data_IF_001525346471
#
_entry.id   IF_001525346471
#
_cell.length_a   1.000
_cell.length_b   1.000
_cell.length_c   1.000
_cell.angle_alpha   90.00
_cell.angle_beta   90.00
_cell.angle_gamma   90.00
#
_symmetry.space_group_name_H-M   'P 1'
#
loop_
_entity.id
_entity.type
_entity.pdbx_description
1 polymer ?
#
# COMPACT_ATOMS: atom_id res chain seq x y z
N UNK A 1 5.89 -25.31 17.22
CA UNK A 1 5.65 -24.05 17.42
C UNK A 1 4.46 -22.99 17.42
N UNK A 2 4.83 -21.89 17.26
CA UNK A 2 4.34 -20.35 18.20
C UNK A 2 2.22 -20.49 17.38
N UNK A 3 2.64 -21.30 15.96
CA UNK A 3 1.01 -21.42 15.10
C UNK A 3 0.77 -22.34 15.66
N UNK A 4 1.17 -23.42 16.49
CA UNK A 4 -0.08 -24.51 16.80
C UNK A 4 -0.62 -23.94 17.95
N UNK A 5 -0.09 -23.40 18.94
CA UNK A 5 -0.84 -22.61 19.85
C UNK A 5 -1.75 -21.36 19.94
N UNK A 6 -1.48 -20.55 18.37
CA UNK A 6 -2.52 -19.45 17.78
C UNK A 6 -3.91 -20.49 17.43
N UNK A 7 -3.62 -21.82 16.90
CA UNK A 7 -4.70 -22.81 16.62
C UNK A 7 -5.50 -23.02 17.96
N UNK A 8 -4.90 -23.23 18.56
CA UNK A 8 -5.51 -24.27 20.33
C UNK A 8 -6.82 -22.58 20.35
N UNK A 9 -6.23 -21.28 20.49
CA UNK A 9 -6.52 -20.51 21.28
C UNK A 9 -8.27 -20.23 20.83
N UNK A 10 -9.30 -20.07 21.46
CA UNK A 10 -10.44 -19.42 20.75
C UNK A 10 -10.70 -18.09 19.98
N UNK A 11 -9.54 -18.16 18.57
CA UNK A 11 -9.59 -17.02 18.53
C UNK A 11 -9.70 -17.11 16.94
N UNK A 12 -10.72 -16.25 16.62
CA UNK A 12 -11.25 -16.27 15.07
C UNK A 12 -10.12 -15.85 13.94
N UNK A 13 -10.18 -16.71 13.06
CA UNK A 13 -9.26 -16.39 12.03
C UNK A 13 -8.93 -15.37 11.58
N UNK A 14 -10.07 -14.25 11.51
CA UNK A 14 -10.18 -13.31 10.67
C UNK A 14 -9.62 -11.95 11.84
N UNK A 15 -9.61 -12.30 13.34
CA UNK A 15 -8.76 -11.54 13.93
C UNK A 15 -7.37 -11.36 13.90
N UNK A 16 -6.39 -13.12 13.47
CA UNK A 16 -5.60 -13.24 13.07
C UNK A 16 -5.04 -12.43 11.47
N UNK A 17 -5.64 -12.62 10.70
CA UNK A 17 -5.73 -12.23 9.52
C UNK A 17 -5.08 -10.52 9.82
N UNK A 18 -6.43 -9.97 10.11
CA UNK A 18 -6.34 -8.37 10.85
C UNK A 18 -4.95 -7.52 12.00
N UNK A 19 -5.18 -8.52 12.96
CA UNK A 19 -3.68 -8.28 13.64
C UNK A 19 -2.34 -9.11 12.48
N UNK A 20 -2.33 -9.39 11.80
CA UNK A 20 -1.20 -9.61 10.61
C UNK A 20 -1.02 -8.22 10.07
N UNK A 21 -1.84 -7.93 9.48
CA UNK A 21 -2.48 -6.55 8.50
C UNK A 21 -1.87 -5.19 9.48
N UNK A 22 -2.15 -5.16 10.63
CA UNK A 22 -1.95 -3.53 11.53
C UNK A 22 -0.80 -3.82 12.24
N UNK A 23 -0.22 -5.08 12.18
CA UNK A 23 1.08 -5.56 12.83
C UNK A 23 1.90 -4.73 11.81
N UNK A 24 1.92 -5.33 10.84
CA UNK A 24 2.85 -5.02 9.11
C UNK A 24 2.83 -3.85 8.93
N UNK A 25 1.41 -3.02 9.13
CA UNK A 25 1.24 -1.37 8.54
C UNK A 25 2.41 -1.11 10.04
N UNK A 26 1.82 -0.80 10.99
CA UNK A 26 2.40 -0.33 12.47
C UNK A 26 3.92 -0.45 11.72
N UNK A 27 4.69 -1.58 11.54
CA UNK A 27 6.26 -1.78 11.52
C UNK A 27 6.21 -0.90 10.50
N UNK A 28 5.54 -0.95 9.03
CA UNK A 28 6.58 0.24 7.53
C UNK A 28 5.53 1.50 8.68
N UNK A 29 4.55 1.47 8.84
CA UNK A 29 4.90 3.13 9.08
C UNK A 29 5.89 3.79 10.42
N UNK A 30 6.49 3.16 10.86
CA UNK A 30 7.36 3.53 11.93
C UNK A 30 8.77 3.49 11.34
N UNK A 31 9.08 2.41 10.66
CA UNK A 31 10.27 2.61 9.21
C UNK A 31 9.72 4.03 8.31
N UNK A 32 8.55 4.48 7.75
CA UNK A 32 8.46 5.36 6.91
C UNK A 32 8.57 6.75 7.85
N UNK A 33 7.99 6.44 9.09
CA UNK A 33 8.57 7.84 9.83
C UNK A 33 9.78 7.93 9.98
N UNK A 34 10.68 7.00 10.74
CA UNK A 34 12.07 6.92 10.52
C UNK A 34 12.26 7.86 9.14
N UNK A 35 12.34 7.61 8.21
CA UNK A 35 12.65 7.78 7.08
C UNK A 35 12.21 9.45 6.76
N UNK A 36 11.26 9.64 7.40
CA UNK A 36 10.54 11.40 7.25
C UNK A 36 11.78 12.10 8.25
N UNK A 37 12.24 11.53 9.61
CA UNK A 37 12.94 12.43 9.78
C UNK A 37 14.53 12.79 9.40
N UNK A 38 14.76 12.16 8.68
CA UNK A 38 15.95 12.23 7.65
C UNK A 38 15.61 13.18 6.33
N UNK A 39 14.18 13.65 5.88
CA UNK A 39 13.63 14.20 4.69
C UNK A 39 14.36 15.91 4.72
N UNK A 40 14.93 16.41 5.80
CA UNK A 40 15.44 17.92 5.85
C UNK A 40 16.82 17.69 5.72
N UNK A 41 17.61 16.58 5.66
CA UNK A 41 18.91 16.66 5.18
C UNK A 41 19.13 15.84 3.91
N UNK A 42 18.50 15.92 2.95
CA UNK A 42 18.06 15.77 1.98
C UNK A 42 17.30 17.37 1.57
N UNK A 43 17.10 18.19 1.85
CA UNK A 43 16.73 19.55 1.62
C UNK A 43 15.48 19.80 1.01
N UNK A 44 14.10 18.27 1.84
CA UNK A 44 12.90 18.18 1.91
C UNK A 44 12.36 19.08 3.10
N UNK A 45 12.06 20.13 3.17
CA UNK A 45 11.36 20.75 4.24
C UNK A 45 10.01 20.39 4.82
N UNK A 46 9.64 19.61 5.89
CA UNK A 46 8.27 18.99 6.42
C UNK A 46 7.77 19.93 7.17
N UNK A 47 6.58 20.57 6.63
CA UNK A 47 5.98 20.94 8.07
C UNK A 47 5.47 20.11 9.03
N UNK A 48 5.28 20.62 10.34
CA UNK A 48 4.43 19.69 11.29
C UNK A 48 2.81 19.37 10.70
N UNK A 49 2.41 20.13 9.88
CA UNK A 49 1.27 19.62 9.30
C UNK A 49 1.21 19.01 8.19
N UNK A 50 2.31 18.49 7.51
CA UNK A 50 2.43 17.83 6.62
C UNK A 50 2.80 16.50 6.71
N UNK A 51 3.45 16.60 8.11
CA UNK A 51 3.84 15.11 8.58
C UNK A 51 2.61 14.41 9.18
N UNK A 52 1.58 15.38 9.54
CA UNK A 52 0.40 14.82 10.34
C UNK A 52 -0.45 14.25 9.09
N UNK A 53 -0.35 14.72 8.01
CA UNK A 53 -1.45 14.03 6.94
C UNK A 53 -0.74 12.74 5.98
N UNK A 54 0.45 13.00 6.61
CA UNK A 54 1.23 11.71 5.67
C UNK A 54 1.44 11.05 6.71
N UNK A 55 1.31 10.94 7.81
CA UNK A 55 1.29 9.39 8.79
C UNK A 55 0.33 8.42 8.65
N UNK A 56 -0.65 9.05 8.86
CA UNK A 56 -2.34 8.17 8.26
C UNK A 56 -2.23 7.99 6.81
N UNK A 57 -1.90 8.50 6.21
CA UNK A 57 -1.92 7.58 4.51
C UNK A 57 -1.02 6.83 4.62
N UNK A 58 0.15 6.62 4.66
CA UNK A 58 1.23 5.82 5.60
C UNK A 58 1.09 4.04 5.69
N UNK A 59 0.16 4.19 6.97
CA UNK A 59 -0.21 3.37 7.76
C UNK A 59 -1.66 3.14 6.78
N UNK A 60 -2.54 3.99 5.96
CA UNK A 60 -3.50 3.76 5.13
C UNK A 60 -2.29 2.52 3.81
N UNK A 61 -1.96 3.26 3.09
CA UNK A 61 -1.14 2.74 2.49
C UNK A 61 -0.52 1.00 2.73
N UNK A 62 -0.05 1.10 3.57
CA UNK A 62 0.68 0.09 4.59
C UNK A 62 -0.23 -1.36 4.52
N UNK A 63 -1.41 -0.78 5.20
CA UNK A 63 -2.29 -2.31 5.75
C UNK A 63 -2.85 -2.05 4.46
N UNK A 64 -3.06 -1.11 3.17
CA UNK A 64 -3.80 -1.75 2.00
C UNK A 64 -2.71 -2.64 1.35
N UNK A 65 -1.59 -2.61 1.42
CA UNK A 65 -0.47 -3.71 1.05
C UNK A 65 -0.09 -4.52 1.52
N UNK A 66 -0.38 -4.41 3.10
CA UNK A 66 -0.19 -5.60 3.99
C UNK A 66 -1.42 -6.83 3.51
N UNK A 67 -2.60 -5.88 3.66
CA UNK A 67 -3.48 -6.92 2.93
C UNK A 67 -3.41 -7.72 2.16
N UNK A 68 -3.07 -7.13 0.91
CA UNK A 68 -2.67 -7.99 -0.17
C UNK A 68 -1.60 -8.96 -0.16
N UNK A 69 -0.33 -8.73 0.91
CA UNK A 69 0.29 -9.39 0.97
C UNK A 69 -0.26 -10.50 2.08
N UNK A 70 -1.16 -10.42 2.78
CA UNK A 70 -1.73 -11.48 4.14
C UNK A 70 -2.45 -12.59 2.99
N UNK A 71 -3.58 -12.05 1.87
CA UNK A 71 -4.05 -12.69 1.38
C UNK A 71 -3.58 -13.64 0.35
N UNK A 72 -2.49 -13.32 -0.31
CA UNK A 72 -1.36 -13.97 -1.01
C UNK A 72 -0.94 -14.94 -0.55
N UNK A 73 -0.58 -14.84 0.53
CA UNK A 73 0.31 -15.27 2.25
C UNK A 73 -1.04 -17.09 2.17
N UNK A 74 -2.00 -16.92 2.35
CA UNK A 74 -3.40 -17.67 2.35
C UNK A 74 -3.52 -18.68 1.07
N UNK A 75 -2.74 -18.24 -0.14
CA UNK A 75 -3.25 -19.09 -1.35
C UNK A 75 -1.75 -19.89 -1.43
N UNK A 76 -0.72 -19.33 -0.72
CA UNK A 76 0.71 -20.08 -1.28
C UNK A 76 1.42 -20.67 0.00
N UNK A 77 1.19 -22.25 -0.90
CA UNK A 77 1.55 -23.26 0.77
C UNK A 77 3.10 -23.29 0.69
N UNK A 78 3.90 -22.48 0.51
CA UNK A 78 5.38 -22.43 1.19
C UNK A 78 6.10 -21.51 1.38
N UNK A 79 7.08 -21.41 1.93
CA UNK A 79 7.27 -20.23 1.97
C UNK A 79 8.93 -19.73 0.85
N UNK A 80 9.04 -20.56 0.39
CA UNK A 80 9.83 -20.27 -0.41
C UNK A 80 9.27 -19.67 -2.05
N UNK A 81 8.17 -20.30 -2.25
CA UNK A 81 6.91 -20.09 -3.55
C UNK A 81 6.37 -18.23 -2.96
N UNK A 82 6.19 -18.02 -1.80
CA UNK A 82 5.52 -17.01 -1.39
C UNK A 82 6.66 -15.82 -1.58
N UNK A 83 7.89 -16.32 -1.13
CA UNK A 83 9.03 -15.42 -1.42
C UNK A 83 9.11 -14.94 -2.73
N UNK A 84 9.25 -16.22 -3.46
CA UNK A 84 9.40 -15.46 -5.12
C UNK A 84 8.26 -14.86 -6.03
N UNK A 85 7.13 -15.16 -5.32
CA UNK A 85 5.76 -14.63 -5.61
C UNK A 85 5.78 -13.02 -5.24
N UNK A 86 6.15 -12.75 -4.36
CA UNK A 86 6.34 -11.14 -3.50
C UNK A 86 7.63 -10.76 -4.14
N UNK A 87 8.49 -11.18 -4.68
CA UNK A 87 9.53 -10.30 -4.86
C UNK A 87 9.08 -10.25 -6.34
N UNK A 88 8.84 -11.26 -7.15
CA UNK A 88 8.20 -10.87 -8.42
C UNK A 88 7.24 -9.81 -8.58
N UNK A 89 6.48 -9.61 -7.62
CA UNK A 89 5.05 -8.83 -7.57
C UNK A 89 5.79 -7.19 -7.24
N UNK A 90 6.67 -7.51 -6.44
CA UNK A 90 7.04 -5.94 -5.73
C UNK A 90 7.73 -5.37 -6.37
N UNK A 91 8.93 -5.61 -7.37
CA UNK A 91 9.51 -4.75 -8.68
C UNK A 91 8.82 -3.98 -9.57
N UNK A 92 7.69 -4.35 -10.13
CA UNK A 92 6.67 -3.76 -10.78
C UNK A 92 6.27 -2.93 -10.11
N UNK A 93 5.56 -3.59 -9.33
CA UNK A 93 4.65 -2.78 -8.22
C UNK A 93 5.34 -1.51 -8.13
N UNK A 94 6.72 -1.26 -7.35
CA UNK A 94 6.96 -0.34 -6.89
C UNK A 94 7.61 0.78 -8.13
N UNK A 95 8.10 0.37 -9.40
CA UNK A 95 8.81 0.28 -10.62
C UNK A 95 7.32 1.38 -11.13
N UNK A 96 5.95 0.75 -11.31
CA UNK A 96 5.45 0.86 -12.08
C UNK A 96 4.42 2.08 -11.36
N UNK A 97 4.38 2.25 -9.96
CA UNK A 97 4.12 2.97 -8.75
C UNK A 97 4.27 4.90 -9.16
N UNK A 98 4.88 5.44 -10.13
CA UNK A 98 5.48 6.51 -10.73
C UNK A 98 6.51 7.04 -9.29
N UNK A 99 6.94 6.51 -8.27
CA UNK A 99 8.14 6.90 -8.03
C UNK A 99 8.88 7.26 -8.70
N UNK A 100 9.50 6.46 -10.03
CA UNK A 100 10.51 7.08 -10.47
C UNK A 100 10.27 7.79 -11.97
N UNK A 101 9.19 7.99 -12.55
CA UNK A 101 9.00 8.35 -13.62
C UNK A 101 7.59 9.12 -13.28
N UNK A 102 7.40 9.97 -14.30
CA UNK A 102 5.73 11.09 -14.65
C UNK A 102 5.11 9.57 -14.76
N UNK A 103 3.62 9.68 -14.52
CA UNK A 103 2.89 9.26 -14.99
C UNK A 103 2.37 9.69 -16.42
N UNK A 104 2.34 10.66 -16.68
CA UNK A 104 1.65 11.59 -17.91
C UNK A 104 2.93 10.54 -18.74
N UNK A 105 2.49 10.95 -20.38
CA UNK A 105 3.40 10.50 -21.48
C UNK A 105 4.04 9.36 -21.58
N UNK A 106 3.87 8.34 -20.71
CA UNK A 106 4.00 6.90 -20.56
C UNK A 106 3.11 6.11 -21.47
N UNK A 107 3.92 5.10 -22.36
CA UNK A 107 3.34 4.54 -23.43
C UNK A 107 1.72 3.78 -22.60
N UNK A 108 0.62 3.39 -23.53
CA UNK A 108 -0.61 3.20 -23.32
C UNK A 108 -0.26 1.65 -22.23
N UNK A 109 0.34 0.74 -22.68
CA UNK A 109 0.92 -0.12 -21.74
C UNK A 109 0.80 -0.13 -20.39
N UNK A 110 1.93 0.57 -20.28
CA UNK A 110 2.44 1.02 -18.75
C UNK A 110 1.47 2.15 -18.01
N UNK A 111 0.38 3.19 -18.77
CA UNK A 111 -0.60 3.50 -18.12
C UNK A 111 -1.64 2.95 -17.88
N UNK A 112 -1.74 2.01 -18.15
CA UNK A 112 -2.61 1.02 -18.04
C UNK A 112 -2.53 -0.07 -16.57
N UNK A 113 -1.25 -0.06 -16.38
CA UNK A 113 -0.82 -1.25 -15.46
C UNK A 113 -0.41 -0.02 -14.09
N UNK A 114 -0.08 1.45 -14.54
CA UNK A 114 0.05 2.09 -13.32
C UNK A 114 -1.31 2.44 -12.77
N UNK A 115 -2.65 2.45 -13.34
CA UNK A 115 -3.63 2.32 -12.83
C UNK A 115 -4.40 1.65 -11.90
N UNK A 116 -3.86 0.09 -12.75
CA UNK A 116 -4.42 -0.98 -11.63
C UNK A 116 -3.23 -1.26 -10.67
N UNK A 117 -2.50 -0.78 -10.23
CA UNK A 117 -0.95 -0.55 -9.63
C UNK A 117 -1.94 0.40 -8.22
N UNK A 118 -2.27 -0.27 -6.96
CA UNK A 118 -3.23 0.31 -5.82
C UNK A 118 -1.92 1.08 -4.72
N UNK A 119 -0.59 1.17 -5.29
CA UNK A 119 0.82 1.92 -4.50
C UNK A 119 0.83 3.14 -5.82
N UNK A 120 0.48 3.16 -6.54
CA UNK A 120 0.43 4.45 -7.81
C UNK A 120 -0.44 5.62 -7.15
N UNK A 121 -1.62 5.19 -6.36
CA UNK A 121 -2.80 6.07 -5.54
C UNK A 121 -2.23 6.42 -4.76
N UNK A 122 -1.31 5.31 -3.69
CA UNK A 122 -0.39 6.25 -2.03
C UNK A 122 0.13 6.74 -2.98
N UNK A 123 1.28 6.79 -3.77
CA UNK A 123 2.49 7.85 -4.39
C UNK A 123 2.39 8.75 -4.73
N UNK A 124 0.98 8.63 -5.00
CA UNK A 124 0.61 10.46 -5.92
C UNK A 124 0.17 10.98 -5.53
N UNK A 125 -0.60 10.15 -3.70
CA UNK A 125 -0.82 11.61 -2.84
C UNK A 125 0.37 11.63 -1.77
N UNK A 126 1.17 10.86 -1.74
CA UNK A 126 2.08 11.43 -0.38
C UNK A 126 2.96 12.36 -1.41
N UNK A 127 2.96 12.28 -2.70
CA UNK A 127 3.58 13.05 -3.63
C UNK A 127 2.79 14.92 -3.65
N UNK A 128 1.57 14.75 -3.69
CA UNK A 128 0.50 15.70 -3.61
C UNK A 128 1.11 16.86 -2.62
N UNK A 129 0.91 15.81 -1.44
CA UNK A 129 1.33 16.25 -0.52
C UNK A 129 2.51 17.34 0.25
N UNK A 130 3.75 16.17 -0.33
CA UNK A 130 4.62 16.95 -0.08
C UNK A 130 5.53 17.71 -0.80
N UNK A 131 4.88 18.14 -1.96
CA UNK A 131 5.09 19.02 -3.65
C UNK A 131 4.16 20.33 -3.42
N UNK A 132 3.15 19.51 -2.72
CA UNK A 132 2.15 20.53 -2.54
C UNK A 132 1.37 21.05 -4.00
N UNK A 133 1.78 19.99 -4.91
CA UNK A 133 1.44 20.03 -6.56
C UNK A 133 0.39 19.58 -6.74
N UNK A 134 -0.74 20.61 -7.74
CA UNK A 134 -1.94 19.87 -7.92
C UNK A 134 -2.41 18.85 -8.87
N UNK A 135 -3.34 18.21 -8.54
CA UNK A 135 -4.01 17.22 -9.11
C UNK A 135 -4.16 17.07 -10.68
N UNK A 136 -3.48 17.96 -11.88
CA UNK A 136 -3.26 17.93 -12.45
C UNK A 136 -1.66 18.02 -13.37
N UNK A 137 -0.89 17.82 -12.37
CA UNK A 137 0.44 17.99 -12.52
C UNK A 137 1.23 16.75 -13.30
N UNK A 138 1.65 16.44 -14.18
CA UNK A 138 2.85 15.49 -14.77
C UNK A 138 2.49 14.00 -14.08
N UNK A 139 2.79 14.26 -12.66
CA UNK A 139 2.67 13.54 -11.59
C UNK A 139 1.48 12.79 -11.16
N UNK A 140 0.28 13.23 -11.47
CA UNK A 140 -1.00 12.92 -11.09
C UNK A 140 -1.71 11.70 -12.21
N UNK A 141 -2.48 11.33 -11.22
CA UNK A 141 -3.03 10.25 -12.01
C UNK A 141 -4.63 10.59 -12.81
N UNK A 142 -4.75 10.45 -14.09
CA UNK A 142 -5.57 10.84 -15.15
C UNK A 142 -6.50 9.06 -14.94
N UNK A 143 -7.39 8.73 -14.78
CA UNK A 143 -8.44 7.74 -14.32
C UNK A 143 -9.78 8.11 -15.20
N UNK A 144 -9.91 7.79 -16.43
CA UNK A 144 -11.50 7.87 -16.92
C UNK A 144 -11.63 9.19 -17.94
N UNK A 145 -10.31 10.22 -18.11
CA UNK A 145 -10.60 11.52 -18.27
C UNK A 145 -10.60 12.31 -17.32
N UNK A 146 -11.07 11.68 -15.65
CA UNK A 146 -10.61 13.01 -14.71
C UNK A 146 -9.53 13.13 -13.83
N UNK A 147 -9.10 13.96 -13.49
CA UNK A 147 -7.59 13.82 -12.57
C UNK A 147 -8.30 13.91 -11.62
N UNK A 148 -7.59 12.85 -10.63
CA UNK A 148 -7.23 12.05 -9.77
C UNK A 148 -7.08 12.75 -8.62
N UNK A 149 -7.78 13.73 -7.67
CA UNK A 149 -7.54 14.62 -6.58
C UNK A 149 -7.37 13.86 -5.24
N UNK A 150 -6.59 14.29 -4.14
CA UNK A 150 -5.96 13.95 -2.78
C UNK A 150 -7.07 12.58 -2.81
N UNK A 151 -8.40 13.16 -2.20
CA UNK A 151 -9.60 12.59 -1.41
C UNK A 151 -9.95 11.15 -2.62
N UNK A 152 -9.68 11.48 -3.68
CA UNK A 152 -10.39 10.42 -5.10
C UNK A 152 -8.98 9.15 -4.50
N UNK A 153 -8.04 9.57 -4.43
CA UNK A 153 -6.50 8.75 -4.30
C UNK A 153 -6.74 7.83 -2.77
N UNK A 154 -7.46 8.40 -2.14
CA UNK A 154 -6.96 7.83 -0.20
C UNK A 154 -8.52 7.18 -0.32
N UNK A 155 -9.21 7.61 -1.19
CA UNK A 155 -10.73 6.84 -1.10
C UNK A 155 -11.08 5.60 -1.95
N UNK A 156 -10.06 5.37 -2.84
CA UNK A 156 -9.38 4.16 -3.78
C UNK A 156 -9.14 3.25 -3.02
N UNK A 157 -7.63 3.61 -2.27
CA UNK A 157 -6.84 2.99 -1.60
C UNK A 157 -7.29 2.42 -0.46
N UNK A 158 -8.38 3.12 0.32
CA UNK A 158 -9.16 2.59 1.37
C UNK A 158 -9.85 1.85 0.81
N UNK A 159 -10.79 1.70 -0.61
CA UNK A 159 -11.63 0.80 -0.62
C UNK A 159 -10.80 -0.71 -1.25
N UNK A 160 -9.90 -0.63 -1.88
CA UNK A 160 -8.52 -1.61 -2.13
C UNK A 160 -8.26 -2.14 -0.72
N UNK A 161 -7.96 -1.61 0.08
CA UNK A 161 -7.29 -2.12 1.03
C UNK A 161 -8.24 -3.04 1.98
N UNK A 162 -9.49 -2.71 2.09
CA UNK A 162 -11.03 -2.97 2.98
C UNK A 162 -11.04 -4.09 2.06
N UNK A 163 -11.61 -4.14 0.55
CA UNK A 163 -11.47 -5.63 -0.27
C UNK A 163 -10.84 -6.64 0.27
N UNK A 164 -9.41 -5.78 0.35
CA UNK A 164 -8.18 -7.36 0.72
C UNK A 164 -8.03 -7.65 1.70
N UNK A 165 -8.60 -7.16 2.72
CA UNK A 165 -8.53 -7.07 4.30
C UNK A 165 -10.17 -8.06 4.57
N UNK A 166 -10.99 -8.00 3.37
CA UNK A 166 -12.10 -8.90 3.77
C UNK A 166 -12.15 -10.12 2.98
N UNK A 167 -11.49 -9.95 1.94
CA UNK A 167 -10.66 -11.16 1.26
C UNK A 167 -9.91 -12.08 1.96
N UNK A 168 -9.02 -11.75 2.68
CA UNK A 168 -7.93 -12.06 3.43
C UNK A 168 -8.90 -12.92 4.69
N UNK A 169 -9.42 -12.38 5.27
CA UNK A 169 -10.47 -12.90 6.28
C UNK A 169 -11.64 -13.90 5.96
N UNK A 170 -11.94 -14.06 4.30
CA UNK A 170 -12.70 -14.86 3.87
C UNK A 170 -11.85 -16.36 3.96
N UNK A 171 -10.64 -15.67 3.30
CA UNK A 171 -9.79 -17.00 2.85
C UNK A 171 -9.11 -17.95 4.19
N UNK A 172 -8.93 -16.98 5.02
CA UNK A 172 -8.57 -17.86 6.31
C UNK A 172 -9.47 -18.95 6.74
N UNK A 173 -10.59 -18.02 6.60
CA UNK A 173 -12.34 -19.05 6.74
C UNK A 173 -12.18 -20.34 5.96
N UNK A 174 -12.20 -20.22 5.08
CA UNK A 174 -12.69 -21.93 4.40
C UNK A 174 -11.35 -22.50 3.73
N UNK A 175 -10.42 -22.90 4.95
CA UNK A 175 -9.63 -23.71 4.92
C UNK A 175 -9.72 -25.03 6.05
N UNK A 176 -10.92 -25.05 6.29
CA UNK A 176 -11.49 -26.45 6.85
C UNK A 176 -11.58 -27.50 5.75
#
# INVERSE_FOLDING_TARGET
GFLKEVLVAPISRASVAGGKTLGAATIALIQGAVILLFAPLVGVSLSPGTVLMLLPLMFLLAAAMGSFGVLLATRIRTIEAFQAVMQMLTFPMVFLSGVFFPLQGVPTWMSVLTKINPATYGIATIRQIILGVPPESPFGINLLGHTMSLWNNVALLAVFGTTMTLLAMQSFGSQD
#
